data_IF_938360599353
#
_entry.id   IF_938360599353
#
_cell.length_a   1.000
_cell.length_b   1.000
_cell.length_c   1.000
_cell.angle_alpha   90.00
_cell.angle_beta   90.00
_cell.angle_gamma   90.00
#
_symmetry.space_group_name_H-M   'P 1'
#
loop_
_entity.id
_entity.type
_entity.pdbx_description
1 polymer ?
#
# COMPACT_ATOMS: atom_id res chain seq x y z
N UNK A 1 1.54 -2.29 13.38
CA UNK A 1 1.93 -3.41 12.51
C UNK A 1 2.09 -2.98 10.89
N UNK A 2 3.64 -3.50 10.32
CA UNK A 2 4.03 -3.45 8.74
C UNK A 2 4.03 -4.81 8.04
N UNK A 3 3.70 -4.62 6.87
CA UNK A 3 3.64 -5.67 5.77
C UNK A 3 3.97 -4.93 4.59
N UNK A 4 4.93 -6.37 3.75
CA UNK A 4 5.76 -6.03 2.76
C UNK A 4 5.85 -7.03 1.77
N UNK A 5 5.38 -6.58 0.62
CA UNK A 5 4.71 -7.77 -0.24
C UNK A 5 5.44 -7.28 -1.34
N UNK A 6 5.79 -8.26 -2.61
CA UNK A 6 6.18 -7.83 -4.00
C UNK A 6 5.00 -8.41 -4.81
N UNK A 7 4.66 -7.57 -5.73
CA UNK A 7 3.62 -7.60 -6.19
C UNK A 7 3.88 -7.81 -8.12
N UNK A 8 3.88 -8.60 -8.96
CA UNK A 8 4.26 -8.97 -9.95
C UNK A 8 3.54 -7.74 -10.93
N UNK A 9 3.82 -6.82 -12.00
CA UNK A 9 2.88 -5.80 -12.68
C UNK A 9 3.62 -5.92 -14.07
N UNK A 10 3.29 -6.42 -14.84
CA UNK A 10 3.53 -6.37 -16.47
C UNK A 10 5.00 -6.75 -16.65
N UNK A 11 5.67 -7.98 -16.19
CA UNK A 11 6.77 -8.04 -15.94
C UNK A 11 7.88 -7.60 -15.02
N UNK A 12 7.14 -6.34 -14.24
CA UNK A 12 7.84 -5.59 -13.59
C UNK A 12 7.48 -6.15 -11.75
N UNK A 13 8.48 -5.80 -10.61
CA UNK A 13 8.42 -6.02 -9.60
C UNK A 13 7.92 -4.78 -8.85
N UNK A 14 7.17 -4.79 -8.25
CA UNK A 14 6.45 -3.69 -7.29
C UNK A 14 6.96 -3.61 -6.00
N UNK A 15 6.63 -3.11 -4.79
CA UNK A 15 6.75 -3.39 -3.98
C UNK A 15 5.03 -2.29 -2.82
N UNK A 16 4.76 -3.44 -2.32
CA UNK A 16 3.30 -3.00 -1.64
C UNK A 16 3.93 -3.18 0.17
N UNK A 17 3.89 -1.68 0.49
CA UNK A 17 4.21 -1.57 1.65
C UNK A 17 2.74 -1.12 2.61
N UNK A 18 2.14 -1.82 3.51
CA UNK A 18 1.30 -1.27 4.34
C UNK A 18 1.36 -1.18 5.79
N UNK A 19 1.39 -0.27 6.42
CA UNK A 19 2.12 0.63 7.82
C UNK A 19 0.61 0.47 8.51
N UNK A 20 0.06 0.08 9.40
CA UNK A 20 -1.09 0.27 10.53
C UNK A 20 -0.51 0.74 11.53
N UNK A 21 -1.18 2.50 11.06
CA UNK A 21 -0.97 3.13 12.67
C UNK A 21 -2.19 3.27 13.09
N UNK A 22 -2.21 3.54 14.35
CA UNK A 22 -3.71 3.57 15.61
C UNK A 22 -4.69 4.19 15.23
N UNK A 23 -4.61 5.26 13.94
CA UNK A 23 -5.98 5.74 13.47
C UNK A 23 -6.39 5.44 11.46
N UNK A 24 -5.34 5.27 11.40
CA UNK A 24 -5.13 5.12 9.71
C UNK A 24 -4.62 3.99 9.29
N UNK A 25 -4.23 3.65 8.06
CA UNK A 25 -3.60 2.88 7.02
C UNK A 25 -2.50 3.68 6.16
N UNK A 26 -1.34 3.06 6.07
CA UNK A 26 -0.32 4.51 5.17
C UNK A 26 -0.34 2.87 4.27
N UNK A 27 -0.72 3.05 2.91
CA UNK A 27 -0.13 2.40 1.72
C UNK A 27 0.94 2.99 0.42
N UNK A 28 1.36 1.90 0.32
CA UNK A 28 2.59 2.62 -0.96
C UNK A 28 2.92 1.42 -1.54
N UNK A 29 2.79 1.86 -3.05
CA UNK A 29 3.68 1.08 -4.27
C UNK A 29 4.38 1.67 -4.31
N UNK A 30 5.62 0.72 -4.47
CA UNK A 30 6.87 1.19 -5.11
C UNK A 30 7.42 0.45 -5.69
N UNK A 31 7.92 1.38 -7.05
CA UNK A 31 8.88 0.79 -8.23
C UNK A 31 10.18 1.34 -8.51
N UNK A 32 10.91 0.93 -9.06
CA UNK A 32 11.79 1.39 -10.04
C UNK A 32 12.14 3.62 -10.52
N UNK A 33 10.82 3.07 -11.13
CA UNK A 33 10.43 4.33 -11.65
C UNK A 33 9.86 5.47 -10.55
N UNK A 34 8.92 5.17 -10.06
CA UNK A 34 8.69 6.21 -8.73
C UNK A 34 7.28 5.68 -8.11
N UNK A 35 7.21 6.19 -6.65
CA UNK A 35 5.96 5.39 -5.77
C UNK A 35 4.34 6.14 -6.08
N UNK A 36 3.46 5.64 -6.03
CA UNK A 36 2.16 5.88 -5.40
C UNK A 36 1.65 5.81 -4.40
N UNK A 37 0.92 6.37 -3.24
CA UNK A 37 1.06 6.54 -2.17
C UNK A 37 -0.41 7.13 -1.75
N UNK A 38 -1.18 6.20 -1.02
CA UNK A 38 -2.51 6.86 -0.85
C UNK A 38 -2.50 7.24 0.39
N UNK A 39 -2.70 8.58 0.58
CA UNK A 39 -3.07 9.30 1.61
C UNK A 39 -4.38 9.64 2.48
N UNK A 40 -4.74 8.67 3.29
CA UNK A 40 -5.52 8.83 4.32
C UNK A 40 -6.74 9.62 4.35
N UNK A 41 -7.61 8.77 3.86
CA UNK A 41 -8.76 8.61 4.30
C UNK A 41 -9.66 7.18 3.94
N UNK A 42 -8.80 6.61 4.85
CA UNK A 42 -9.95 5.06 4.58
C UNK A 42 -11.06 4.85 5.29
N UNK A 43 -12.51 5.17 4.28
CA UNK A 43 -13.73 4.84 6.05
C UNK A 43 -13.79 3.62 5.91
N UNK A 44 -14.06 2.86 6.98
CA UNK A 44 -13.87 1.50 7.26
C UNK A 44 -14.97 0.67 6.69
N UNK A 45 -15.98 1.60 5.76
CA UNK A 45 -17.62 0.91 5.22
C UNK A 45 -17.66 -0.21 4.48
N UNK A 46 -16.36 -0.47 4.49
CA UNK A 46 -16.55 -1.87 2.93
C UNK A 46 -15.70 -3.18 3.55
N UNK A 47 -16.65 -3.62 4.85
CA UNK A 47 -16.52 -5.22 4.69
C UNK A 47 -18.21 -5.37 5.23
N UNK A 48 -19.18 -6.00 4.21
CA UNK A 48 -20.07 -6.46 4.32
C UNK A 48 -20.46 -7.61 5.65
#
# INVERSE_FOLDING_TARGET
MMKVEPIELDGNTAIAIEVKLPKTTLLVVTTDKGYIMCGAQFIPYFTG
#
